data_IF_529085088611
#
_entry.id   IF_529085088611
#
_cell.length_a   1.000
_cell.length_b   1.000
_cell.length_c   1.000
_cell.angle_alpha   90.00
_cell.angle_beta   90.00
_cell.angle_gamma   90.00
#
_symmetry.space_group_name_H-M   'P 1'
#
loop_
_entity.id
_entity.type
_entity.pdbx_description
1 polymer ?
#
# COMPACT_ATOMS: atom_id res chain seq x y z
N UNK A 1 -18.22 -1.72 43.74
CA UNK A 1 -17.61 -2.70 43.31
C UNK A 1 -18.30 -3.52 41.46
N UNK A 2 -18.27 -2.88 40.72
CA UNK A 2 -19.06 -3.75 39.62
C UNK A 2 -18.99 -3.79 38.43
N UNK A 3 -18.53 -4.66 37.96
CA UNK A 3 -17.35 -5.05 36.95
C UNK A 3 -17.54 -4.79 35.31
N UNK A 4 -17.34 -3.66 34.92
CA UNK A 4 -17.71 -3.14 33.53
C UNK A 4 -16.91 -3.60 32.72
N UNK A 5 -17.11 -5.37 32.16
CA UNK A 5 -16.18 -5.85 31.31
C UNK A 5 -16.62 -5.90 30.00
N UNK A 6 -16.16 -4.81 29.32
CA UNK A 6 -16.63 -4.55 27.41
C UNK A 6 -16.27 -5.66 26.75
N UNK A 7 -17.53 -6.49 26.46
CA UNK A 7 -17.04 -7.44 25.42
C UNK A 7 -17.44 -6.73 24.34
N UNK A 8 -16.17 -7.55 23.84
CA UNK A 8 -15.79 -7.35 21.69
C UNK A 8 -14.47 -6.45 22.01
N UNK A 9 -14.18 -5.91 22.71
CA UNK A 9 -12.15 -5.54 22.23
C UNK A 9 -11.21 -6.20 22.22
N UNK A 10 -10.79 -7.43 21.05
CA UNK A 10 -9.96 -7.75 21.44
C UNK A 10 -8.49 -6.80 20.69
N UNK A 11 -7.48 -6.76 21.41
CA UNK A 11 -6.18 -6.12 20.78
C UNK A 11 -6.04 -6.66 19.60
N UNK A 12 -7.24 -6.99 19.08
CA UNK A 12 -6.99 -7.26 17.29
C UNK A 12 -7.23 -6.41 16.43
N UNK A 13 -8.25 -5.34 16.72
CA UNK A 13 -8.59 -4.55 15.39
C UNK A 13 -7.18 -3.82 15.07
N UNK A 14 -6.06 -3.71 15.88
CA UNK A 14 -4.81 -3.18 15.28
C UNK A 14 -5.19 -1.51 15.20
N UNK A 15 -4.37 -0.70 14.89
CA UNK A 15 -3.86 0.63 14.01
C UNK A 15 -4.50 0.38 12.57
N UNK A 16 -4.82 1.65 11.93
CA UNK A 16 -4.93 2.08 10.37
C UNK A 16 -4.97 3.08 10.25
N UNK A 17 -4.29 3.18 8.90
CA UNK A 17 -4.59 4.06 8.39
C UNK A 17 -4.69 4.71 6.92
N UNK A 18 -4.98 5.73 5.96
CA UNK A 18 -4.96 5.57 4.79
C UNK A 18 -5.03 7.13 4.46
N UNK A 19 -4.51 7.02 3.25
CA UNK A 19 -3.56 8.10 1.91
C UNK A 19 -4.06 8.06 0.95
N UNK A 20 -4.41 9.07 0.22
CA UNK A 20 -4.83 9.01 -1.38
C UNK A 20 -3.96 10.68 -2.18
N UNK A 21 -4.19 10.50 -3.55
CA UNK A 21 -3.81 12.03 -3.86
C UNK A 21 -4.28 11.27 -5.63
N UNK A 22 -4.56 12.20 -5.90
CA UNK A 22 -4.69 12.57 -7.38
C UNK A 22 -3.82 12.60 -8.59
N UNK A 23 -3.67 12.04 -9.66
CA UNK A 23 -2.95 12.23 -10.31
C UNK A 23 -3.19 12.39 -11.98
N UNK A 24 -2.69 13.74 -12.92
CA UNK A 24 -3.33 13.63 -14.08
C UNK A 24 -2.62 12.47 -15.40
N UNK A 25 -2.66 11.57 -14.69
CA UNK A 25 -2.38 10.34 -15.44
C UNK A 25 -3.46 9.24 -15.99
N UNK A 26 -3.45 8.84 -17.08
CA UNK A 26 -4.65 7.53 -17.43
C UNK A 26 -4.60 6.53 -16.00
N UNK A 27 -5.55 5.37 -16.01
CA UNK A 27 -5.84 4.71 -15.12
C UNK A 27 -4.51 3.19 -15.56
N UNK A 28 -4.51 2.97 -16.36
CA UNK A 28 -3.37 2.88 -17.14
C UNK A 28 -1.96 2.73 -17.04
N UNK A 29 -1.55 4.02 -16.78
CA UNK A 29 -0.50 4.73 -16.71
C UNK A 29 0.19 4.66 -15.15
N UNK A 30 -1.14 4.82 -14.34
CA UNK A 30 -1.20 4.56 -12.44
C UNK A 30 -0.83 3.21 -12.34
N UNK A 31 -1.60 2.12 -13.21
CA UNK A 31 -1.27 0.67 -12.98
C UNK A 31 0.04 0.37 -13.25
N UNK A 32 0.55 0.92 -14.42
CA UNK A 32 1.63 0.48 -14.20
C UNK A 32 3.04 0.90 -13.92
N UNK A 33 3.14 2.26 -13.40
CA UNK A 33 3.69 2.96 -12.06
C UNK A 33 3.84 2.09 -11.02
N UNK A 34 2.66 1.51 -10.52
CA UNK A 34 2.29 1.03 -9.48
C UNK A 34 2.89 -0.49 -9.69
N UNK A 35 2.55 -0.86 -10.03
CA UNK A 35 3.32 -2.85 -10.40
C UNK A 35 4.43 -3.21 -11.01
N UNK A 36 5.20 -2.49 -11.72
CA UNK A 36 6.01 -2.25 -12.90
C UNK A 36 7.12 -2.85 -11.50
N UNK A 37 8.34 -2.92 -11.66
CA UNK A 37 9.51 -3.64 -11.33
C UNK A 37 9.45 -2.29 -10.20
N UNK A 38 9.74 -1.14 -10.79
CA UNK A 38 10.46 -0.28 -10.26
C UNK A 38 9.36 0.26 -9.62
N UNK A 39 8.30 0.35 -9.68
CA UNK A 39 6.95 0.29 -8.67
C UNK A 39 7.26 0.17 -7.74
N UNK A 40 7.24 -1.74 -7.71
CA UNK A 40 7.16 -2.55 -6.09
C UNK A 40 8.62 -1.82 -5.72
N UNK A 41 9.31 -1.77 -6.40
CA UNK A 41 11.00 -1.89 -5.63
C UNK A 41 10.79 -0.05 -4.56
N UNK A 42 9.82 0.91 -5.73
CA UNK A 42 9.95 2.09 -4.94
C UNK A 42 9.13 2.41 -3.50
N UNK A 43 7.75 1.16 -3.67
CA UNK A 43 6.74 0.91 -2.48
C UNK A 43 6.74 -0.41 -1.34
N UNK A 44 7.22 -1.35 -2.35
CA UNK A 44 7.13 -2.32 -1.43
C UNK A 44 9.06 -2.65 -0.77
N UNK A 45 10.03 -2.34 -1.71
CA UNK A 45 11.28 -2.10 -1.44
C UNK A 45 11.64 -3.43 -2.55
N UNK A 46 13.20 -3.14 -2.56
CA UNK A 46 14.42 -3.79 -3.30
C UNK A 46 14.02 -5.42 -2.92
N UNK A 47 13.95 -6.14 -4.57
CA UNK A 47 14.25 -7.66 -4.66
C UNK A 47 14.31 -7.96 -5.49
N UNK A 48 14.51 -9.25 -5.56
CA UNK A 48 14.85 -10.11 -6.95
C UNK A 48 13.75 -11.05 -8.02
N UNK A 49 12.60 -10.00 -7.99
CA UNK A 49 11.42 -10.13 -8.85
C UNK A 49 10.25 -10.67 -7.75
N UNK A 50 9.34 -10.00 -7.96
CA UNK A 50 7.84 -9.76 -7.38
C UNK A 50 6.79 -10.50 -8.50
N UNK A 51 6.84 -11.68 -7.93
CA UNK A 51 4.82 -11.71 -8.69
C UNK A 51 4.02 -11.51 -8.21
N UNK A 52 3.59 -10.67 -9.01
CA UNK A 52 2.34 -10.13 -8.93
C UNK A 52 0.80 -11.14 -8.94
N UNK A 53 1.19 -12.84 -8.25
CA UNK A 53 0.09 -13.74 -8.52
C UNK A 53 -0.72 -14.02 -6.99
N UNK A 54 -1.78 -13.83 -6.76
CA UNK A 54 -2.71 -14.05 -5.41
C UNK A 54 -1.94 -15.52 -5.37
N UNK A 55 -2.10 -15.58 -3.95
CA UNK A 55 -1.21 -16.64 -3.22
C UNK A 55 0.30 -16.90 -3.10
N UNK A 56 0.90 -15.94 -3.90
CA UNK A 56 2.27 -16.15 -4.17
C UNK A 56 2.73 -15.22 -2.83
N UNK A 57 3.90 -15.72 -2.18
CA UNK A 57 5.19 -15.17 -1.11
C UNK A 57 6.00 -13.94 -1.80
N UNK A 58 6.63 -13.06 -1.30
CA UNK A 58 7.49 -12.25 -1.60
C UNK A 58 8.53 -12.17 -0.69
N UNK A 59 9.56 -11.36 -0.93
CA UNK A 59 10.66 -10.71 -0.16
C UNK A 59 11.23 -9.75 -0.01
N UNK A 60 11.81 -8.43 0.09
CA UNK A 60 12.02 -7.33 -0.31
C UNK A 60 13.30 -7.55 1.00
N UNK A 61 14.46 -5.86 0.84
CA UNK A 61 14.70 -5.75 1.47
C UNK A 61 14.15 -4.92 2.63
N UNK A 62 12.87 -4.53 2.70
CA UNK A 62 12.27 -4.12 3.76
C UNK A 62 11.00 -4.45 4.55
N UNK A 63 10.80 -5.99 4.20
CA UNK A 63 9.93 -6.77 5.00
C UNK A 63 9.31 -8.14 3.58
N UNK A 64 8.32 -8.84 4.17
CA UNK A 64 8.21 -9.45 3.56
C UNK A 64 6.28 -10.08 3.77
N UNK A 65 6.15 -11.02 2.83
CA UNK A 65 4.64 -10.74 2.58
C UNK A 65 3.85 -12.06 1.87
N UNK A 66 2.71 -11.86 1.59
CA UNK A 66 2.32 -12.34 0.52
C UNK A 66 1.30 -11.92 -0.09
N UNK A 67 1.12 -11.84 -1.53
CA UNK A 67 0.14 -11.32 -2.78
C UNK A 67 -1.51 -12.17 -2.16
N UNK A 68 -2.57 -11.37 -2.46
CA UNK A 68 -3.22 -11.94 -2.09
C UNK A 68 -4.61 -11.51 -2.91
N UNK A 69 -4.94 -10.10 -3.44
CA UNK A 69 -5.73 -9.67 -4.55
C UNK A 69 -4.52 -8.86 -5.14
N UNK A 70 -5.28 -9.55 -6.92
CA UNK A 70 -4.76 -8.63 -7.59
C UNK A 70 -5.71 -8.26 -8.94
N UNK A 71 -6.39 -7.63 -9.29
CA UNK A 71 -7.44 -6.98 -9.96
C UNK A 71 -7.07 -5.54 -10.76
N UNK A 72 -6.18 -5.70 -12.09
CA UNK A 72 -5.63 -5.11 -12.77
C UNK A 72 -6.52 -3.74 -12.71
N UNK A 73 -5.69 -2.62 -13.10
CA UNK A 73 -6.48 -1.45 -13.46
C UNK A 73 -6.65 -0.89 -11.96
N UNK A 74 -7.30 -1.73 -11.10
CA UNK A 74 -8.25 -1.42 -10.05
C UNK A 74 -7.39 -1.63 -8.07
N UNK A 75 -6.74 -2.68 -7.93
CA UNK A 75 -7.00 -2.98 -6.92
C UNK A 75 -5.65 -4.17 -6.31
N UNK A 76 -4.71 -4.07 -6.00
CA UNK A 76 -3.83 -4.89 -5.14
C UNK A 76 -4.27 -4.99 -3.37
N UNK A 77 -4.17 -6.56 -3.10
CA UNK A 77 -4.28 -5.99 -1.44
C UNK A 77 -3.04 -7.20 -1.23
N UNK A 78 -2.38 -7.24 -0.72
CA UNK A 78 -1.35 -8.11 0.30
C UNK A 78 -1.08 -7.97 1.55
N UNK A 79 -0.27 -9.07 2.29
CA UNK A 79 -0.06 -9.01 3.81
C UNK A 79 1.28 -8.11 3.35
N UNK A 80 1.75 -7.79 4.30
CA UNK A 80 2.91 -6.95 4.70
C UNK A 80 3.59 -6.87 6.21
N UNK A 81 4.51 -7.67 6.12
CA UNK A 81 5.56 -7.54 7.34
C UNK A 81 6.71 -6.67 7.06
N UNK A 82 6.39 -5.46 7.63
CA UNK A 82 8.09 -4.54 7.68
C UNK A 82 9.42 -5.50 8.50
N UNK A 83 10.28 -5.31 8.43
CA UNK A 83 11.63 -5.93 8.81
C UNK A 83 11.32 -5.16 10.53
N UNK A 84 11.62 -6.46 11.14
CA UNK A 84 11.34 -6.04 12.57
C UNK A 84 9.85 -5.79 13.17
N UNK A 85 9.09 -6.46 12.07
CA UNK A 85 7.61 -6.23 12.74
C UNK A 85 7.27 -7.89 13.29
N UNK A 86 7.01 -7.70 14.59
CA UNK A 86 6.18 -9.08 15.19
C UNK A 86 5.35 -9.42 14.41
N UNK A 87 4.08 -9.02 13.81
CA UNK A 87 2.96 -9.56 13.13
C UNK A 87 2.81 -9.02 11.72
N UNK A 88 2.31 -9.43 10.52
CA UNK A 88 2.00 -8.76 9.22
C UNK A 88 0.48 -7.64 9.19
N UNK A 89 0.92 -6.83 8.82
CA UNK A 89 -0.12 -6.20 8.49
C UNK A 89 -0.92 -6.49 7.06
N UNK A 90 -1.97 -5.64 6.52
CA UNK A 90 -2.36 -5.73 5.39
C UNK A 90 -2.26 -4.35 4.83
N UNK A 91 -2.12 -4.40 3.30
CA UNK A 91 -2.00 -2.99 2.47
C UNK A 91 -2.67 -3.47 1.39
N UNK A 92 -4.07 -2.66 1.25
CA UNK A 92 -4.51 -2.35 -0.05
C UNK A 92 -4.12 -1.09 -0.57
N UNK A 93 -4.10 -0.90 -1.97
CA UNK A 93 -3.98 -0.10 -2.73
C UNK A 93 -5.15 0.05 -3.83
N UNK A 94 -5.89 1.05 -3.80
CA UNK A 94 -6.71 1.15 -5.08
C UNK A 94 -6.61 2.52 -5.91
N UNK A 95 -6.37 2.16 -7.49
CA UNK A 95 -6.52 2.76 -8.23
C UNK A 95 -8.10 3.45 -8.99
N UNK A 96 -8.04 4.47 -9.09
CA UNK A 96 -9.94 4.97 -8.97
C UNK A 96 -9.55 6.13 -10.13
N UNK A 97 -10.29 5.36 -11.83
CA UNK A 97 -10.31 6.55 -12.87
C UNK A 97 -11.02 7.64 -11.95
N UNK A 98 -10.73 8.70 -13.03
CA UNK A 98 -11.90 10.21 -12.87
C UNK A 98 -11.64 10.36 -14.49
N UNK A 99 -12.61 11.67 -14.59
CA UNK A 99 -12.88 12.45 -15.47
C UNK A 99 -11.43 12.62 -16.32
N UNK A 100 -11.14 12.94 -17.73
CA UNK A 100 -10.06 14.24 -17.61
C UNK A 100 -9.03 13.22 -17.86
N UNK A 101 -8.93 11.99 -18.06
CA UNK A 101 -7.84 11.24 -18.12
C UNK A 101 -6.53 11.50 -16.43
N UNK A 102 -7.60 11.41 -15.37
CA UNK A 102 -7.04 11.78 -13.95
C UNK A 102 -7.27 10.00 -13.39
N UNK A 103 -6.60 10.10 -12.21
CA UNK A 103 -6.47 8.74 -11.67
C UNK A 103 -6.24 9.38 -10.03
N UNK A 104 -7.03 8.43 -9.35
CA UNK A 104 -6.55 8.89 -7.75
C UNK A 104 -6.02 7.36 -7.47
N UNK A 105 -4.57 7.26 -6.69
CA UNK A 105 -4.13 6.37 -6.30
C UNK A 105 -4.25 6.57 -4.47
N UNK A 106 -5.12 5.18 -3.92
CA UNK A 106 -4.94 5.57 -2.47
C UNK A 106 -4.52 4.48 -1.93
N UNK A 107 -3.71 4.38 -0.81
CA UNK A 107 -2.94 2.97 -0.21
C UNK A 107 -3.89 3.50 1.53
N UNK A 108 -4.07 2.29 1.56
CA UNK A 108 -4.97 2.18 2.86
C UNK A 108 -4.28 0.80 3.94
N UNK A 109 -3.69 0.61 5.04
CA UNK A 109 -3.00 -0.26 5.81
C UNK A 109 -3.42 -0.48 7.06
N UNK A 110 -3.82 -1.29 7.46
CA UNK A 110 -4.48 -2.38 8.39
C UNK A 110 -3.71 -3.12 9.48
N UNK A 111 -4.22 -3.37 10.63
CA UNK A 111 -3.49 -4.17 11.76
C UNK A 111 -2.42 -3.83 12.23
N UNK A 112 -2.00 -2.47 12.54
CA UNK A 112 -0.42 -2.06 12.09
C UNK A 112 -0.50 -2.02 14.28
N UNK A 113 0.60 -2.00 14.90
CA UNK A 113 0.66 -2.23 16.02
C UNK A 113 0.02 -1.21 17.19
N UNK A 114 0.09 0.10 16.70
CA UNK A 114 0.17 1.18 17.41
C UNK A 114 -0.03 2.57 16.71
N UNK A 115 -0.42 3.72 17.76
CA UNK A 115 -0.38 5.16 16.94
C UNK A 115 1.15 5.59 16.48
N UNK A 116 2.65 4.98 16.82
CA UNK A 116 3.55 5.43 16.45
C UNK A 116 4.11 5.18 15.02
N UNK A 117 3.50 3.52 15.00
CA UNK A 117 3.48 2.85 13.89
C UNK A 117 2.23 3.51 12.64
N UNK A 118 1.21 3.75 13.12
CA UNK A 118 0.61 4.49 12.52
C UNK A 118 0.68 5.72 11.88
N UNK A 119 1.13 6.62 12.56
CA UNK A 119 2.54 7.67 11.94
C UNK A 119 3.18 7.67 11.11
N UNK A 120 4.41 6.97 11.55
CA UNK A 120 5.30 6.32 10.55
C UNK A 120 4.94 6.08 9.28
N UNK A 121 3.91 4.38 9.27
CA UNK A 121 3.03 3.95 7.99
C UNK A 121 2.73 5.37 7.08
N UNK A 122 2.17 6.45 7.80
CA UNK A 122 1.22 7.51 7.01
C UNK A 122 2.55 8.21 6.28
N UNK A 123 3.54 8.61 6.95
CA UNK A 123 4.29 9.59 6.51
C UNK A 123 5.32 8.64 4.99
N UNK A 124 5.14 7.62 5.27
CA UNK A 124 5.70 6.57 4.47
C UNK A 124 4.89 6.63 3.30
N UNK A 125 3.91 6.06 3.12
CA UNK A 125 2.54 6.46 1.79
C UNK A 125 2.81 7.78 1.29
N UNK A 126 2.65 8.95 2.13
CA UNK A 126 2.57 10.25 1.66
C UNK A 126 3.97 10.00 0.89
N UNK A 127 4.69 9.93 1.18
CA UNK A 127 6.08 10.12 0.68
C UNK A 127 6.21 9.25 -0.56
N UNK A 128 6.01 7.92 -0.64
CA UNK A 128 5.21 7.07 -1.56
C UNK A 128 4.66 7.59 -2.46
N UNK A 129 3.72 8.79 -2.50
CA UNK A 129 2.67 9.25 -2.94
C UNK A 129 3.28 10.41 -3.68
N UNK A 130 4.62 11.11 -3.30
CA UNK A 130 4.80 11.90 -3.85
C UNK A 130 5.79 11.40 -4.85
N UNK A 131 6.54 10.50 -4.80
CA UNK A 131 7.85 10.10 -5.89
C UNK A 131 6.78 9.46 -6.80
N UNK A 132 5.53 8.78 -6.47
CA UNK A 132 4.86 8.59 -7.82
C UNK A 132 4.17 9.79 -8.82
N UNK A 133 4.22 10.82 -8.25
CA UNK A 133 4.07 11.98 -8.82
C UNK A 133 4.72 12.34 -9.25
N UNK A 134 6.46 12.80 -9.08
CA UNK A 134 7.49 13.16 -9.61
C UNK A 134 7.25 12.12 -10.63
N UNK A 135 7.36 10.68 -11.08
CA UNK A 135 7.97 9.71 -12.14
C UNK A 135 6.51 10.06 -13.16
N UNK A 136 5.47 10.25 -12.32
CA UNK A 136 4.20 10.74 -13.56
C UNK A 136 4.48 12.10 -14.24
N UNK A 137 5.03 12.87 -14.04
CA UNK A 137 5.29 14.25 -14.55
C UNK A 137 6.54 14.36 -15.29
N UNK A 138 7.74 13.25 -15.14
CA UNK A 138 8.76 12.65 -16.08
C UNK A 138 8.26 12.09 -17.02
N UNK A 139 7.49 11.34 -17.62
CA UNK A 139 6.60 10.42 -18.09
C UNK A 139 5.98 10.99 -19.29
N UNK A 140 5.62 12.60 -18.85
CA UNK A 140 5.19 13.60 -19.46
C UNK A 140 6.07 14.17 -20.38
N UNK A 141 7.25 13.97 -19.85
CA UNK A 141 7.97 15.51 -20.62
C UNK A 141 8.99 14.60 -21.81
N UNK A 142 8.57 13.39 -22.03
CA UNK A 142 9.87 12.44 -22.66
C UNK A 142 8.78 12.02 -23.74
#
# INVERSE_FOLDING_TARGET
>A
MTNDRIIGQTKAAGFQVGVRRSFSISQEDAWSLLASSDGLNLWLGESTGISLIPGQTYMTNLGSGEIRIVKPLQQLRLTWQKEGWERPSTVQIRILSKADNKTTISFHQEKLSDQYVREEMKTYWETILEKIGERAMKNKSS
#
